data_IF_760646775026
#
_entry.id   IF_760646775026
#
_cell.length_a   1.000
_cell.length_b   1.000
_cell.length_c   1.000
_cell.angle_alpha   90.00
_cell.angle_beta   90.00
_cell.angle_gamma   90.00
#
_symmetry.space_group_name_H-M   'P 1'
#
loop_
_entity.id
_entity.type
_entity.pdbx_description
1 polymer ?
#
# COMPACT_ATOMS: atom_id res chain seq x y z
N UNK A 1 -36.60 21.40 19.08
CA UNK A 1 -36.26 20.67 17.51
C UNK A 1 -34.52 20.34 17.82
N UNK A 2 -34.50 19.32 18.79
CA UNK A 2 -33.10 18.70 19.04
C UNK A 2 -33.40 17.69 19.82
N UNK A 3 -33.65 16.47 18.95
CA UNK A 3 -33.88 14.79 19.58
C UNK A 3 -33.84 14.00 18.31
N UNK A 4 -32.98 14.45 17.27
CA UNK A 4 -33.18 13.13 15.64
C UNK A 4 -31.81 13.11 15.62
N UNK A 5 -31.34 13.17 16.42
CA UNK A 5 -29.37 13.28 15.66
C UNK A 5 -28.32 12.03 16.58
N UNK A 6 -29.24 11.32 17.65
CA UNK A 6 -28.55 10.26 17.88
C UNK A 6 -28.87 8.73 17.48
N UNK A 7 -29.52 8.28 16.85
CA UNK A 7 -29.98 7.47 16.62
C UNK A 7 -29.49 6.60 15.11
N UNK A 8 -29.25 7.66 13.73
CA UNK A 8 -28.60 7.16 12.46
C UNK A 8 -27.45 6.97 12.79
N UNK A 9 -26.58 7.42 13.84
CA UNK A 9 -25.04 7.31 13.42
C UNK A 9 -24.58 5.43 14.18
N UNK A 10 -25.35 5.21 15.06
CA UNK A 10 -25.24 3.46 15.43
C UNK A 10 -25.11 2.92 14.19
N UNK A 11 -26.38 2.86 13.16
CA UNK A 11 -26.96 1.88 11.61
C UNK A 11 -26.25 1.96 10.55
N UNK A 12 -25.18 3.31 10.66
CA UNK A 12 -24.17 3.41 9.70
C UNK A 12 -22.81 2.47 10.27
N UNK A 13 -22.26 2.58 10.86
CA UNK A 13 -21.28 1.97 11.28
C UNK A 13 -21.36 0.40 10.77
N UNK A 14 -22.33 -0.28 11.48
CA UNK A 14 -22.58 -1.38 10.84
C UNK A 14 -22.38 -2.01 9.52
N UNK A 15 -22.73 -1.01 8.29
CA UNK A 15 -22.65 -1.31 7.07
C UNK A 15 -20.94 -1.15 6.56
N UNK A 16 -20.19 -0.36 7.22
CA UNK A 16 -18.70 -0.25 7.04
C UNK A 16 -18.37 -1.71 6.92
N UNK A 17 -17.71 -1.54 5.52
CA UNK A 17 -17.30 -2.42 4.80
C UNK A 17 -16.60 -3.42 5.60
N UNK A 18 -15.21 -2.78 5.90
CA UNK A 18 -14.07 -3.12 7.16
C UNK A 18 -14.69 -3.80 8.67
N UNK A 19 -15.44 -3.32 8.72
CA UNK A 19 -16.48 -3.30 10.10
C UNK A 19 -17.08 -4.98 9.53
N UNK A 20 -17.30 -5.17 8.56
CA UNK A 20 -18.17 -6.67 8.13
C UNK A 20 -17.26 -7.68 7.87
N UNK A 21 -16.22 -7.37 7.29
CA UNK A 21 -14.93 -8.38 7.40
C UNK A 21 -14.42 -8.58 8.36
N UNK A 22 -14.42 -8.36 9.50
CA UNK A 22 -13.55 -7.69 10.81
C UNK A 22 -14.36 -9.08 11.53
N UNK A 23 -16.09 -8.60 11.67
CA UNK A 23 -17.06 -9.64 12.22
C UNK A 23 -16.94 -10.88 11.54
N UNK A 24 -16.76 -11.07 10.07
CA UNK A 24 -17.15 -12.01 9.37
C UNK A 24 -15.23 -12.78 10.10
N UNK A 25 -14.42 -12.24 10.04
CA UNK A 25 -13.04 -12.64 10.71
C UNK A 25 -13.29 -13.31 11.89
N UNK A 26 -13.29 -12.98 13.14
CA UNK A 26 -13.83 -13.17 14.39
C UNK A 26 -14.77 -14.49 14.42
N UNK A 27 -15.67 -14.36 13.77
CA UNK A 27 -17.02 -15.52 13.55
C UNK A 27 -16.79 -16.49 12.67
N UNK A 28 -15.90 -16.42 11.40
CA UNK A 28 -15.10 -17.23 11.01
C UNK A 28 -14.37 -18.30 12.00
N UNK A 29 -13.26 -17.57 12.35
CA UNK A 29 -12.37 -18.70 14.06
C UNK A 29 -13.48 -18.83 14.75
N UNK A 30 -14.02 -18.31 15.72
CA UNK A 30 -14.83 -19.16 16.58
C UNK A 30 -15.40 -20.23 15.94
N UNK A 31 -16.01 -20.36 15.04
CA UNK A 31 -16.49 -21.10 14.12
C UNK A 31 -15.55 -22.81 13.34
N UNK A 32 -14.73 -22.35 13.37
CA UNK A 32 -13.62 -23.47 13.36
C UNK A 32 -13.40 -23.72 14.24
N UNK A 33 -12.80 -23.11 15.09
CA UNK A 33 -12.09 -23.43 16.43
C UNK A 33 -13.26 -24.73 16.99
N UNK A 34 -14.77 -24.20 16.98
CA UNK A 34 -15.87 -24.95 17.27
C UNK A 34 -16.29 -26.23 16.35
N UNK A 35 -16.16 -26.35 15.28
CA UNK A 35 -16.62 -27.37 14.61
C UNK A 35 -15.21 -28.19 14.08
N UNK A 36 -14.16 -27.78 14.00
CA UNK A 36 -12.35 -28.33 13.83
C UNK A 36 -12.52 -29.09 11.98
N UNK A 37 -12.04 -29.68 12.25
CA UNK A 37 -12.19 -30.44 10.76
C UNK A 37 -13.26 -30.20 10.01
N UNK A 38 -14.62 -30.41 10.23
CA UNK A 38 -15.57 -30.14 9.44
C UNK A 38 -15.76 -28.73 8.34
N UNK A 39 -14.78 -27.83 9.08
CA UNK A 39 -14.69 -26.17 8.41
C UNK A 39 -14.08 -26.68 7.05
N UNK A 40 -13.52 -27.37 6.95
CA UNK A 40 -12.53 -27.29 5.61
C UNK A 40 -13.14 -27.88 4.48
N UNK A 41 -14.61 -28.34 4.87
CA UNK A 41 -15.79 -27.85 3.71
C UNK A 41 -16.33 -27.02 3.23
N UNK A 42 -15.56 -25.52 4.20
CA UNK A 42 -16.24 -24.31 3.56
C UNK A 42 -15.06 -23.84 2.63
N UNK A 43 -14.03 -24.24 2.71
CA UNK A 43 -12.71 -23.83 1.57
C UNK A 43 -13.49 -23.33 0.56
N UNK A 44 -13.86 -24.31 -0.17
CA UNK A 44 -14.15 -23.73 -1.73
C UNK A 44 -14.98 -22.18 -1.57
N UNK A 45 -15.58 -22.16 -1.26
CA UNK A 45 -15.93 -20.74 -0.81
C UNK A 45 -15.18 -19.43 -1.10
N UNK A 46 -14.40 -20.04 -0.08
CA UNK A 46 -13.08 -18.65 0.18
C UNK A 46 -12.20 -19.04 -0.68
N UNK A 47 -11.79 -20.40 -1.79
CA UNK A 47 -11.36 -20.22 -2.98
C UNK A 47 -12.01 -19.83 -3.91
N UNK A 48 -13.04 -19.76 -4.20
CA UNK A 48 -13.80 -19.02 -5.36
C UNK A 48 -13.25 -17.28 -5.17
N UNK A 49 -13.70 -16.76 -3.60
CA UNK A 49 -13.62 -15.86 -2.94
C UNK A 49 -11.92 -15.32 -3.72
N UNK A 50 -11.18 -16.21 -3.40
CA UNK A 50 -9.47 -15.66 -3.78
C UNK A 50 -9.54 -15.48 -5.18
N UNK A 51 -10.54 -16.70 -6.21
CA UNK A 51 -10.15 -16.44 -7.73
C UNK A 51 -10.55 -15.28 -8.38
N UNK A 52 -11.37 -14.81 -7.38
CA UNK A 52 -12.76 -13.51 -8.18
C UNK A 52 -10.70 -12.32 -7.73
N UNK A 53 -10.63 -12.38 -6.92
CA UNK A 53 -9.59 -11.44 -6.92
C UNK A 53 -8.16 -11.16 -7.34
N UNK A 54 -8.10 -12.66 -7.71
CA UNK A 54 -6.70 -13.42 -8.62
C UNK A 54 -7.21 -12.65 -10.00
N UNK A 55 -7.84 -12.68 -10.43
CA UNK A 55 -8.72 -12.24 -11.51
C UNK A 55 -8.22 -11.01 -12.43
N UNK A 56 -8.21 -10.21 -11.41
CA UNK A 56 -8.19 -8.85 -11.36
C UNK A 56 -6.82 -8.09 -11.27
N UNK A 57 -5.90 -9.66 -10.82
CA UNK A 57 -4.21 -8.59 -10.77
C UNK A 57 -3.91 -8.12 -12.20
N UNK A 58 -3.76 -9.06 -12.96
CA UNK A 58 -2.68 -8.69 -13.90
C UNK A 58 -3.53 -7.37 -14.75
N UNK A 59 -4.62 -7.48 -15.01
CA UNK A 59 -5.46 -6.21 -15.45
C UNK A 59 -4.73 -4.59 -14.87
N UNK A 60 -4.94 -4.89 -13.03
CA UNK A 60 -4.64 -3.98 -12.55
C UNK A 60 -3.27 -3.22 -12.31
N UNK A 61 -2.32 -4.27 -12.43
CA UNK A 61 -1.16 -4.23 -11.81
C UNK A 61 -0.73 -3.59 -12.97
N UNK A 62 -0.59 -3.87 -14.56
CA UNK A 62 -0.11 -3.53 -16.11
C UNK A 62 -0.85 -2.19 -16.25
N UNK A 63 -2.42 -1.92 -15.89
CA UNK A 63 -2.72 -0.55 -16.37
C UNK A 63 -2.19 0.67 -15.41
N UNK A 64 -2.29 0.30 -13.95
CA UNK A 64 -1.80 1.05 -12.76
C UNK A 64 -0.40 1.38 -13.05
N UNK A 65 0.49 0.85 -13.40
CA UNK A 65 2.15 0.93 -13.57
C UNK A 65 2.20 1.93 -15.19
N UNK A 66 1.55 1.45 -16.16
CA UNK A 66 1.34 2.06 -17.21
C UNK A 66 0.89 3.73 -17.06
N UNK A 67 -0.36 3.89 -16.26
CA UNK A 67 -0.91 5.29 -15.80
C UNK A 67 -0.01 5.88 -15.07
N UNK A 68 0.77 5.19 -13.78
CA UNK A 68 1.85 5.80 -13.05
C UNK A 68 3.10 6.25 -13.98
N UNK A 69 3.63 5.84 -15.00
CA UNK A 69 4.85 6.22 -15.75
C UNK A 69 4.24 7.33 -16.82
N UNK A 70 3.29 6.85 -18.04
CA UNK A 70 2.99 7.83 -18.86
C UNK A 70 2.40 9.02 -18.27
N UNK A 71 2.10 9.44 -17.13
CA UNK A 71 1.18 10.56 -16.33
C UNK A 71 1.84 11.52 -15.93
N UNK A 72 3.46 11.06 -15.47
CA UNK A 72 4.47 11.61 -15.27
C UNK A 72 5.15 13.17 -15.93
N UNK A 73 3.89 14.61 -15.54
CA UNK A 73 4.57 15.24 -16.20
C UNK A 73 5.74 16.01 -15.51
N UNK A 74 6.22 16.50 -16.58
CA UNK A 74 7.77 16.95 -16.54
C UNK A 74 7.86 18.83 -16.45
N UNK A 75 6.64 19.67 -15.73
CA UNK A 75 6.66 20.94 -16.10
C UNK A 75 6.56 21.59 -14.57
N UNK A 76 7.39 20.44 -13.50
CA UNK A 76 7.87 20.93 -11.85
C UNK A 76 9.15 21.14 -12.38
N UNK A 77 10.11 22.00 -11.78
CA UNK A 77 11.37 22.46 -11.91
C UNK A 77 12.03 21.32 -11.41
N UNK A 78 12.73 20.77 -12.03
CA UNK A 78 13.56 19.25 -12.04
C UNK A 78 14.19 19.13 -11.14
N UNK A 79 14.95 19.91 -10.78
CA UNK A 79 15.06 19.56 -9.28
C UNK A 79 13.99 19.42 -8.01
N UNK A 80 13.31 20.20 -7.56
CA UNK A 80 12.37 19.80 -6.91
C UNK A 80 11.50 18.37 -7.10
N UNK A 81 11.22 17.92 -8.55
CA UNK A 81 10.85 16.78 -8.89
C UNK A 81 12.28 15.52 -8.28
N UNK A 82 13.50 16.02 -8.70
CA UNK A 82 14.34 14.86 -8.56
C UNK A 82 14.53 14.96 -7.07
N UNK A 83 14.65 15.50 -6.34
CA UNK A 83 14.63 15.92 -4.87
C UNK A 83 13.57 14.87 -4.11
N UNK A 84 12.23 14.70 -4.42
CA UNK A 84 10.82 13.89 -3.85
C UNK A 84 11.35 12.81 -4.06
N UNK A 85 11.37 12.34 -6.00
CA UNK A 85 11.63 11.66 -6.01
C UNK A 85 12.74 10.15 -5.32
N UNK A 86 13.82 10.73 -4.83
CA UNK A 86 15.07 10.77 -4.10
C UNK A 86 14.47 10.31 -2.88
N UNK A 87 14.24 11.34 -1.98
CA UNK A 87 13.37 11.18 -0.86
C UNK A 87 12.43 9.80 -0.69
N UNK A 88 11.29 10.01 -1.95
CA UNK A 88 10.47 8.61 -1.57
C UNK A 88 11.15 7.30 -1.59
N UNK A 89 11.73 7.42 -2.63
CA UNK A 89 12.67 5.94 -2.68
C UNK A 89 13.50 5.52 -1.70
N UNK A 90 13.96 6.43 -1.43
CA UNK A 90 15.20 6.29 0.02
C UNK A 90 14.17 5.91 1.44
N UNK A 91 13.23 6.60 1.72
CA UNK A 91 11.65 6.12 2.52
C UNK A 91 11.28 4.53 2.32
N UNK A 92 11.49 4.22 0.87
CA UNK A 92 10.38 2.78 0.79
C UNK A 92 11.51 2.04 0.64
N UNK A 93 12.90 2.26 0.62
CA UNK A 93 14.05 1.22 0.67
C UNK A 93 14.11 0.86 2.26
N UNK A 94 14.20 2.08 2.76
CA UNK A 94 14.49 1.83 4.47
C UNK A 94 13.43 0.95 5.08
N UNK A 95 12.16 1.49 4.37
CA UNK A 95 10.84 0.42 5.11
C UNK A 95 11.01 -0.64 4.88
N UNK A 96 11.18 -1.28 3.75
CA UNK A 96 11.50 -2.40 3.53
C UNK A 96 12.43 -3.62 3.80
N UNK A 97 13.48 -2.70 4.13
CA UNK A 97 14.69 -3.17 5.19
C UNK A 97 14.29 -3.35 6.13
N UNK A 98 13.98 -2.26 7.23
CA UNK A 98 13.36 -2.52 8.06
C UNK A 98 12.15 -3.78 8.40
N UNK A 99 10.97 -4.07 7.56
CA UNK A 99 10.52 -4.86 7.42
C UNK A 99 10.98 -6.20 7.64
N UNK A 100 11.58 -6.70 7.13
CA UNK A 100 12.84 -7.61 6.23
C UNK A 100 13.27 -7.96 7.74
N UNK A 101 14.13 -7.04 8.35
CA UNK A 101 15.21 -7.26 9.34
C UNK A 101 13.81 -7.73 10.74
N UNK A 102 13.02 -6.68 10.59
CA UNK A 102 11.99 -6.91 12.12
C UNK A 102 11.43 -8.39 11.49
N UNK A 103 11.17 -9.05 10.54
CA UNK A 103 9.86 -10.12 9.95
C UNK A 103 11.58 -11.20 10.47
N UNK A 104 12.66 -11.21 10.64
CA UNK A 104 13.75 -12.11 10.64
C UNK A 104 13.66 -12.31 11.88
N UNK A 105 13.76 -11.29 13.27
CA UNK A 105 13.82 -11.31 14.48
C UNK A 105 12.59 -11.83 14.91
N UNK A 106 10.98 -11.49 14.43
CA UNK A 106 10.16 -11.53 14.93
C UNK A 106 9.15 -12.51 15.09
N UNK A 107 9.41 -13.27 13.42
CA UNK A 107 8.74 -14.32 13.01
C UNK A 107 7.44 -14.72 12.88
N UNK A 108 6.43 -13.49 12.21
CA UNK A 108 5.54 -13.42 12.47
C UNK A 108 4.65 -14.80 12.27
N UNK A 109 5.23 -15.20 11.13
CA UNK A 109 4.54 -16.08 10.15
C UNK A 109 4.84 -17.55 10.95
N UNK A 110 6.00 -17.41 11.75
CA UNK A 110 6.35 -19.32 12.31
C UNK A 110 5.17 -19.99 13.14
N UNK A 111 5.10 -20.82 13.03
CA UNK A 111 4.01 -21.71 13.94
C UNK A 111 2.81 -21.66 13.08
N UNK A 112 2.59 -21.36 11.96
CA UNK A 112 1.44 -21.63 11.46
C UNK A 112 1.89 -22.55 10.15
N UNK A 113 1.70 -23.93 9.99
CA UNK A 113 2.04 -24.69 9.68
C UNK A 113 1.12 -25.41 8.39
N UNK A 114 0.90 -25.07 7.17
CA UNK A 114 0.12 -25.72 6.53
C UNK A 114 0.45 -27.32 6.17
N UNK A 115 -0.65 -27.73 6.08
CA UNK A 115 -0.20 -29.23 6.44
C UNK A 115 -0.94 -30.02 4.41
N UNK A 116 -1.13 -28.94 3.79
CA UNK A 116 -1.28 -28.88 2.43
C UNK A 116 -0.29 -29.28 1.91
N UNK A 117 -0.27 -30.54 0.78
CA UNK A 117 1.30 -30.63 0.02
C UNK A 117 1.44 -29.00 -1.02
N UNK A 118 2.54 -28.58 -0.93
CA UNK A 118 2.78 -27.45 -1.69
C UNK A 118 2.71 -27.95 -3.55
N UNK A 119 2.27 -27.37 -4.35
CA UNK A 119 2.12 -28.07 -5.65
C UNK A 119 3.29 -27.91 -6.27
N UNK A 120 3.87 -29.93 -6.29
CA UNK A 120 5.37 -29.71 -6.84
C UNK A 120 5.81 -29.09 -7.52
N UNK A 121 4.97 -28.11 -8.80
CA UNK A 121 5.28 -27.13 -10.06
C UNK A 121 6.07 -26.26 -8.96
N UNK A 122 5.17 -25.71 -7.83
CA UNK A 122 6.26 -24.31 -7.11
C UNK A 122 7.03 -25.04 -6.35
N UNK A 123 7.14 -25.78 -5.95
CA UNK A 123 8.30 -25.96 -5.06
C UNK A 123 9.80 -26.77 -5.78
N UNK A 124 9.64 -27.53 -7.23
CA UNK A 124 10.51 -27.29 -7.95
C UNK A 124 11.10 -26.03 -8.43
N UNK A 125 10.30 -24.55 -8.66
CA UNK A 125 10.86 -23.32 -9.13
C UNK A 125 11.61 -22.64 -7.93
N UNK A 126 11.48 -23.18 -6.36
CA UNK A 126 12.07 -22.59 -5.49
C UNK A 126 13.32 -23.55 -5.80
N UNK A 127 13.55 -24.56 -5.79
CA UNK A 127 14.59 -25.19 -6.05
C UNK A 127 16.29 -25.05 -7.13
N UNK A 128 16.14 -24.88 -8.06
CA UNK A 128 17.18 -24.39 -8.57
C UNK A 128 17.65 -23.07 -8.36
N UNK A 129 18.46 -22.84 -8.08
CA UNK A 129 19.67 -21.62 -7.81
C UNK A 129 19.95 -21.08 -9.30
N UNK A 130 18.50 -20.66 -10.11
CA UNK A 130 18.44 -20.15 -11.77
C UNK A 130 20.38 -18.97 -11.39
N UNK A 131 20.85 -19.05 -12.46
CA UNK A 131 22.14 -18.11 -12.80
C UNK A 131 21.75 -16.70 -12.48
N UNK A 132 22.62 -15.68 -12.00
CA UNK A 132 22.01 -14.26 -12.22
C UNK A 132 21.45 -14.02 -13.33
N UNK A 133 22.11 -14.91 -14.42
CA UNK A 133 22.00 -14.28 -15.61
C UNK A 133 20.24 -14.73 -15.90
N UNK A 134 20.15 -16.38 -16.15
CA UNK A 134 18.60 -16.67 -16.46
C UNK A 134 17.73 -15.84 -15.34
N UNK A 135 18.22 -15.41 -14.37
CA UNK A 135 17.17 -14.54 -13.39
C UNK A 135 16.77 -13.26 -14.22
N UNK A 136 17.75 -12.47 -14.75
CA UNK A 136 17.76 -11.12 -15.62
C UNK A 136 16.90 -11.48 -16.68
N UNK A 137 17.67 -12.12 -17.57
CA UNK A 137 16.55 -12.94 -18.84
C UNK A 137 15.06 -13.22 -18.54
N UNK A 138 14.24 -13.48 -17.36
CA UNK A 138 13.41 -14.03 -16.97
C UNK A 138 12.50 -12.46 -16.77
N UNK A 139 13.59 -11.60 -16.41
CA UNK A 139 12.82 -10.36 -16.38
C UNK A 139 12.03 -9.49 -17.37
N UNK A 140 12.41 -10.14 -18.67
CA UNK A 140 12.00 -10.11 -19.98
C UNK A 140 11.53 -11.42 -20.81
N UNK A 141 9.73 -11.17 -20.80
CA UNK A 141 9.14 -11.89 -21.81
C UNK A 141 9.83 -11.59 -23.53
N UNK A 142 9.42 -13.35 -23.98
CA UNK A 142 9.28 -13.13 -25.16
C UNK A 142 8.43 -12.72 -26.15
N UNK A 143 6.93 -13.00 -25.15
CA UNK A 143 5.67 -12.68 -25.91
C UNK A 143 4.51 -12.17 -24.23
N UNK A 144 4.15 -10.91 -24.24
CA UNK A 144 3.62 -10.47 -23.11
C UNK A 144 2.66 -10.99 -22.88
N UNK A 145 1.90 -11.64 -24.20
CA UNK A 145 0.46 -11.79 -23.70
C UNK A 145 0.42 -13.22 -23.01
N UNK A 146 1.37 -14.15 -23.44
CA UNK A 146 1.53 -15.14 -22.77
C UNK A 146 2.07 -15.15 -20.89
N UNK A 147 3.27 -14.01 -20.92
CA UNK A 147 2.92 -13.50 -19.27
C UNK A 147 1.80 -13.28 -18.67
N UNK A 148 0.74 -12.46 -19.65
CA UNK A 148 -0.40 -12.56 -18.77
C UNK A 148 -1.37 -13.38 -18.60
N UNK A 149 -1.45 -14.27 -19.28
CA UNK A 149 -1.86 -15.37 -19.52
C UNK A 149 -1.23 -16.29 -18.19
N UNK A 150 -0.37 -16.88 -18.10
CA UNK A 150 0.77 -17.12 -16.65
C UNK A 150 0.87 -16.45 -15.53
N UNK A 151 0.51 -15.60 -15.28
CA UNK A 151 0.38 -13.96 -14.11
C UNK A 151 1.98 -14.00 -14.23
N UNK A 152 2.72 -14.31 -14.98
CA UNK A 152 4.26 -13.95 -14.56
C UNK A 152 4.39 -12.72 -14.66
N UNK A 153 4.42 -12.01 -13.17
CA UNK A 153 4.47 -10.48 -12.43
C UNK A 153 5.23 -9.76 -13.24
N UNK A 154 6.34 -10.35 -13.08
CA UNK A 154 7.77 -9.56 -13.40
C UNK A 154 7.81 -8.84 -14.39
N UNK A 155 8.05 -9.75 -15.95
CA UNK A 155 7.95 -9.61 -17.12
C UNK A 155 6.68 -8.82 -17.11
N UNK A 156 5.34 -8.60 -16.97
CA UNK A 156 4.71 -7.23 -16.62
C UNK A 156 5.19 -6.43 -16.68
N UNK A 157 5.21 -6.58 -15.46
CA UNK A 157 5.69 -4.55 -14.83
C UNK A 157 6.85 -4.17 -15.30
N UNK A 158 8.09 -4.78 -16.57
CA UNK A 158 8.51 -4.19 -17.10
C UNK A 158 8.08 -3.94 -18.49
N UNK A 159 7.19 -4.48 -19.03
CA UNK A 159 6.33 -4.30 -20.22
C UNK A 159 5.86 -2.81 -19.82
N UNK A 160 4.91 -2.91 -18.79
CA UNK A 160 4.22 -1.81 -18.86
C UNK A 160 5.15 -1.02 -18.35
N UNK A 161 5.94 -0.48 -17.57
CA UNK A 161 7.22 0.68 -17.30
C UNK A 161 7.57 1.05 -18.88
N UNK A 162 7.99 0.06 -19.31
CA UNK A 162 8.46 0.48 -20.84
C UNK A 162 7.63 1.07 -22.19
N UNK A 163 6.00 0.61 -21.57
CA UNK A 163 4.97 0.88 -22.33
C UNK A 163 4.73 2.61 -21.90
N UNK A 164 5.05 2.69 -20.40
CA UNK A 164 4.29 3.81 -20.24
C UNK A 164 5.10 4.87 -20.32
N UNK A 165 6.68 4.36 -20.64
CA UNK A 165 7.96 5.58 -20.44
C UNK A 165 7.83 5.69 -22.45
N UNK A 166 7.14 4.66 -23.04
CA UNK A 166 7.14 5.20 -24.84
C UNK A 166 6.04 5.81 -25.20
N UNK A 167 4.59 6.22 -23.95
CA UNK A 167 3.32 6.67 -24.15
C UNK A 167 3.66 8.13 -23.93
N UNK A 168 4.71 8.18 -22.88
CA UNK A 168 4.93 9.51 -21.93
C UNK A 168 5.85 10.42 -23.46
N UNK A 169 6.78 9.25 -23.88
CA UNK A 169 7.44 10.35 -25.09
C UNK A 169 6.42 10.68 -25.81
N UNK A 170 5.27 9.62 -26.51
CA UNK A 170 4.21 10.29 -27.65
C UNK A 170 3.70 11.11 -27.15
N UNK A 171 3.53 11.21 -25.95
CA UNK A 171 2.54 12.54 -25.34
C UNK A 171 3.63 13.97 -25.51
N UNK A 172 4.31 13.89 -25.39
CA UNK A 172 5.04 14.97 -25.27
C UNK A 172 5.70 15.34 -26.64
N UNK A 173 5.42 14.51 -27.75
CA UNK A 173 5.99 14.84 -28.83
C UNK A 173 4.24 15.33 -29.60
N UNK A 174 2.93 14.68 -29.59
CA UNK A 174 2.47 14.60 -30.33
C UNK A 174 1.30 16.07 -29.66
N UNK A 175 1.21 16.15 -27.92
CA UNK A 175 0.50 16.72 -26.79
C UNK A 175 -1.25 15.31 -26.78
N UNK A 176 -0.90 14.35 -27.60
CA UNK A 176 -1.86 13.31 -27.69
C UNK A 176 -2.13 12.40 -26.77
N UNK A 177 -3.16 12.45 -25.69
CA UNK A 177 -3.77 11.92 -24.20
C UNK A 177 -4.63 10.78 -24.57
N UNK A 178 -4.98 10.50 -25.24
CA UNK A 178 -6.21 9.76 -25.81
C UNK A 178 -5.83 8.34 -25.33
N UNK A 179 -4.97 8.08 -26.05
CA UNK A 179 -4.43 6.37 -25.16
C UNK A 179 -3.93 6.58 -23.59
N UNK A 180 -3.49 7.46 -22.86
CA UNK A 180 -3.13 7.45 -21.50
C UNK A 180 -4.68 7.35 -20.98
N UNK A 181 -5.54 8.42 -21.36
CA UNK A 181 -6.90 7.81 -20.60
C UNK A 181 -8.18 7.34 -20.56
N UNK A 182 -7.21 6.42 -21.55
CA UNK A 182 -8.31 4.75 -22.01
C UNK A 182 -7.50 3.96 -21.34
N UNK A 183 -6.49 4.18 -21.36
CA UNK A 183 -5.80 3.16 -19.97
C UNK A 183 -6.30 3.65 -18.76
N UNK A 184 -6.29 4.75 -18.15
CA UNK A 184 -6.72 5.24 -16.49
C UNK A 184 -8.27 4.35 -17.14
N UNK A 185 -8.96 5.00 -17.71
CA UNK A 185 -10.76 4.41 -17.65
C UNK A 185 -10.53 3.07 -17.61
N UNK A 186 -9.57 1.88 -18.22
CA UNK A 186 -9.83 0.39 -17.95
C UNK A 186 -9.20 0.46 -16.85
N UNK A 187 -8.61 1.01 -15.80
CA UNK A 187 -8.22 0.85 -14.47
C UNK A 187 -8.85 1.00 -13.60
N UNK A 188 -10.16 2.03 -13.84
CA UNK A 188 -11.04 2.63 -13.22
C UNK A 188 -12.26 1.47 -13.31
N UNK A 189 -12.65 1.13 -13.95
CA UNK A 189 -13.42 -0.22 -14.36
C UNK A 189 -12.49 -1.84 -14.03
N UNK A 190 -11.38 -1.78 -13.37
CA UNK A 190 -10.91 -2.77 -12.57
C UNK A 190 -11.12 -2.54 -11.64
N UNK A 191 -10.92 -1.23 -10.80
CA UNK A 191 -10.96 -1.16 -9.43
C UNK A 191 -12.26 -1.25 -9.26
N UNK A 192 -13.39 -0.82 -9.73
CA UNK A 192 -14.65 -1.29 -10.18
C UNK A 192 -14.82 -2.44 -9.84
N UNK A 193 -14.83 -3.26 -10.83
CA UNK A 193 -14.74 -4.69 -10.54
C UNK A 193 -14.51 -5.80 -9.01
N UNK A 194 -13.22 -4.91 -9.17
CA UNK A 194 -12.81 -4.92 -7.21
C UNK A 194 -13.56 -4.67 -6.20
N UNK A 195 -14.09 -3.78 -6.55
CA UNK A 195 -15.46 -3.25 -5.21
C UNK A 195 -16.47 -4.08 -5.01
N UNK A 196 -16.59 -4.39 -6.71
CA UNK A 196 -17.21 -5.60 -6.81
C UNK A 196 -17.60 -6.80 -5.77
N UNK A 197 -16.21 -7.26 -6.32
CA UNK A 197 -15.51 -8.65 -5.67
C UNK A 197 -16.01 -8.70 -4.12
N UNK A 198 -15.51 -7.37 -3.47
CA UNK A 198 -15.47 -7.31 -2.10
C UNK A 198 -16.67 -6.99 -1.40
N UNK A 199 -17.67 -6.53 -1.87
CA UNK A 199 -18.95 -6.90 -1.22
C UNK A 199 -19.64 -8.96 -0.97
N UNK A 200 -18.65 -9.57 -1.65
CA UNK A 200 -18.88 -10.84 -0.83
C UNK A 200 -17.53 -11.37 0.28
N UNK A 201 -16.60 -10.45 0.39
CA UNK A 201 -15.33 -10.55 0.73
C UNK A 201 -15.37 -10.81 2.23
N UNK A 202 -16.65 -10.13 2.97
CA UNK A 202 -17.35 -11.28 4.26
C UNK A 202 -17.43 -12.66 4.36
N UNK A 203 -17.84 -13.03 3.33
CA UNK A 203 -18.78 -14.41 3.27
C UNK A 203 -17.30 -15.23 2.91
N UNK A 204 -16.10 -14.94 1.77
CA UNK A 204 -14.70 -15.49 1.81
C UNK A 204 -14.04 -15.40 2.87
N UNK A 205 -13.72 -14.25 3.33
CA UNK A 205 -13.27 -14.39 4.55
C UNK A 205 -13.83 -15.43 5.87
N UNK A 206 -15.29 -15.05 5.97
CA UNK A 206 -15.50 -16.39 7.05
C UNK A 206 -15.37 -17.49 6.49
N UNK A 207 -15.05 -17.85 5.21
CA UNK A 207 -15.37 -19.49 5.47
C UNK A 207 -13.56 -19.96 5.42
N UNK A 208 -12.83 -19.01 4.66
CA UNK A 208 -11.62 -19.27 4.58
C UNK A 208 -11.16 -19.45 6.19
N UNK A 209 -11.07 -18.42 7.52
CA UNK A 209 -11.01 -18.59 8.76
C UNK A 209 -11.32 -19.49 9.53
N UNK A 210 -12.61 -19.89 8.86
CA UNK A 210 -13.01 -21.08 9.72
C UNK A 210 -12.51 -22.56 9.01
N UNK A 211 -12.34 -22.71 7.67
CA UNK A 211 -11.66 -23.66 7.11
C UNK A 211 -9.61 -23.31 8.20
N UNK A 212 -8.86 -22.45 7.99
CA UNK A 212 -8.05 -22.21 8.48
C UNK A 212 -7.93 -22.35 10.25
N UNK A 213 -8.73 -22.03 10.53
CA UNK A 213 -8.91 -21.93 12.16
C UNK A 213 -9.30 -23.50 12.57
N UNK A 214 -10.13 -24.02 11.95
CA UNK A 214 -10.53 -25.75 11.92
C UNK A 214 -9.56 -26.58 11.87
N UNK A 215 -8.24 -26.20 10.90
CA UNK A 215 -6.91 -26.95 10.75
C UNK A 215 -6.07 -26.82 12.07
N UNK A 216 -5.82 -25.19 11.35
CA UNK A 216 -4.58 -25.01 12.62
C UNK A 216 -5.00 -24.32 14.47
N UNK A 217 -6.41 -24.47 14.49
CA UNK A 217 -6.09 -24.18 15.81
C UNK A 217 -6.68 -22.75 15.98
N UNK A 218 -6.03 -22.12 17.46
CA UNK A 218 -5.89 -21.24 17.80
C UNK A 218 -4.80 -20.20 17.52
N UNK A 219 -3.74 -20.70 16.85
CA UNK A 219 -2.51 -20.27 16.82
C UNK A 219 -2.72 -19.12 15.74
N UNK A 220 -4.28 -19.69 15.13
CA UNK A 220 -4.59 -18.27 14.02
C UNK A 220 -4.34 -16.65 14.64
N UNK A 221 -5.04 -16.56 16.00
CA UNK A 221 -5.23 -15.68 16.38
C UNK A 221 -3.88 -15.10 16.93
N UNK A 222 -3.00 -15.90 17.63
CA UNK A 222 -1.56 -15.96 17.61
C UNK A 222 -0.42 -15.07 16.48
N UNK A 223 -0.49 -15.77 15.32
CA UNK A 223 -0.27 -15.13 14.33
C UNK A 223 -0.61 -14.00 13.73
N UNK A 224 -1.89 -13.81 13.47
CA UNK A 224 -2.58 -12.48 13.06
C UNK A 224 -1.88 -11.02 14.34
N UNK A 225 -1.85 -11.43 15.58
CA UNK A 225 -1.45 -10.94 16.56
C UNK A 225 -0.22 -9.88 16.28
N UNK A 226 0.56 -11.38 16.51
CA UNK A 226 2.52 -10.98 16.24
C UNK A 226 2.08 -10.38 14.43
N UNK A 227 1.28 -10.60 13.42
CA UNK A 227 1.70 -10.14 12.20
C UNK A 227 1.29 -8.34 12.53
N UNK A 228 0.30 -8.27 13.40
CA UNK A 228 0.06 -6.67 13.33
C UNK A 228 0.98 -6.08 14.07
N UNK A 229 1.22 -6.73 15.25
CA UNK A 229 2.46 -6.33 16.39
C UNK A 229 3.78 -5.84 15.31
N UNK A 230 4.16 -6.62 15.30
CA UNK A 230 5.36 -6.50 13.61
C UNK A 230 5.36 -5.62 12.95
N UNK A 231 3.80 -5.46 12.07
CA UNK A 231 3.71 -4.01 11.38
C UNK A 231 3.35 -2.77 12.22
N UNK A 232 3.02 -2.96 13.26
CA UNK A 232 2.99 -1.87 14.52
C UNK A 232 4.30 -0.93 14.63
N UNK A 233 5.07 -1.89 15.42
CA UNK A 233 6.38 -2.00 15.89
C UNK A 233 7.37 -1.57 14.63
N UNK A 234 7.41 -1.62 13.10
CA UNK A 234 7.89 -1.37 12.12
C UNK A 234 7.48 0.82 11.58
N UNK A 235 6.01 0.49 11.40
CA UNK A 235 5.33 1.63 11.85
C UNK A 235 5.94 2.52 12.63
N UNK A 236 5.84 2.72 14.21
CA UNK A 236 6.34 3.29 15.04
C UNK A 236 7.94 3.70 14.68
N UNK A 237 8.99 2.95 14.74
CA UNK A 237 10.52 3.04 14.36
C UNK A 237 10.71 3.80 13.21
N UNK A 238 10.11 3.37 11.97
CA UNK A 238 9.73 4.03 10.74
C UNK A 238 9.92 5.90 11.24
N UNK A 239 8.38 5.83 11.61
CA UNK A 239 7.99 7.00 12.00
C UNK A 239 9.24 7.98 13.08
N UNK A 240 9.70 7.52 14.23
CA UNK A 240 11.18 8.66 14.57
C UNK A 240 11.82 8.15 13.40
N UNK A 241 12.36 7.23 13.00
CA UNK A 241 13.83 7.54 11.78
C UNK A 241 13.20 8.70 11.09
N UNK A 242 12.09 8.47 10.35
CA UNK A 242 12.02 9.77 9.74
C UNK A 242 11.62 11.25 10.45
N UNK A 243 11.05 11.12 11.25
CA UNK A 243 11.11 12.68 12.17
C UNK A 243 13.11 12.88 12.36
N UNK A 244 13.47 12.03 12.90
CA UNK A 244 15.47 12.10 13.33
C UNK A 244 15.56 12.73 12.05
N UNK A 245 15.36 12.00 10.93
CA UNK A 245 16.14 12.35 9.70
C UNK A 245 15.65 14.08 9.13
N UNK A 246 14.37 14.37 9.34
CA UNK A 246 13.96 15.62 9.12
C UNK A 246 14.68 16.24 10.26
N UNK A 247 14.51 16.09 11.62
CA UNK A 247 15.01 17.29 12.50
C UNK A 247 16.39 17.66 12.04
N UNK A 248 17.30 16.29 11.89
CA UNK A 248 18.96 16.62 11.71
C UNK A 248 18.96 17.38 10.28
N UNK A 249 18.19 17.32 8.88
CA UNK A 249 18.48 17.96 7.46
C UNK A 249 17.57 19.29 7.98
N UNK A 250 16.57 19.63 8.65
CA UNK A 250 15.79 20.56 8.50
C UNK A 250 16.44 22.20 9.76
N UNK A 251 17.37 21.27 10.60
CA UNK A 251 17.28 22.01 12.16
C UNK A 251 16.28 22.30 13.12
N UNK A 252 14.98 22.10 12.50
CA UNK A 252 13.65 22.35 13.41
C UNK A 252 13.43 21.41 14.63
N UNK A 253 12.70 21.91 15.70
CA UNK A 253 12.46 21.50 16.72
C UNK A 253 11.56 19.90 16.38
N UNK A 254 12.16 18.86 16.62
CA UNK A 254 10.92 17.77 16.50
C UNK A 254 9.80 17.98 17.22
N UNK A 255 9.72 17.94 18.34
CA UNK A 255 8.82 18.15 19.81
C UNK A 255 7.81 18.90 19.19
N UNK A 256 7.48 19.60 17.92
CA UNK A 256 6.63 20.77 18.26
C UNK A 256 6.16 19.89 16.46
N UNK A 257 6.01 19.08 15.98
CA UNK A 257 5.88 18.11 14.71
C UNK A 257 4.35 17.35 15.11
N UNK A 258 4.39 16.45 16.96
CA UNK A 258 2.96 15.95 16.67
C UNK A 258 1.91 16.90 17.25
N UNK A 259 1.78 18.17 17.53
CA UNK A 259 0.70 19.16 17.24
C UNK A 259 0.51 20.05 15.94
N UNK A 260 1.32 19.73 15.26
CA UNK A 260 1.30 20.14 14.18
C UNK A 260 0.27 19.29 12.79
N UNK A 261 0.82 17.69 13.10
CA UNK A 261 0.11 16.83 12.46
C UNK A 261 -1.08 15.90 12.94
N UNK A 262 -1.60 16.67 14.24
CA UNK A 262 -2.06 16.20 15.17
C UNK A 262 -3.64 15.74 14.04
N UNK A 263 -4.19 17.26 13.86
CA UNK A 263 -5.30 16.98 12.88
C UNK A 263 -5.40 15.72 11.69
N UNK A 264 -4.11 15.88 10.89
CA UNK A 264 -4.24 15.34 9.57
C UNK A 264 -4.29 13.67 10.21
N UNK A 265 -3.47 13.44 11.36
CA UNK A 265 -2.83 11.87 12.30
C UNK A 265 -4.47 11.69 12.49
N UNK A 266 -5.65 12.06 12.84
CA UNK A 266 -6.30 12.25 13.77
C UNK A 266 -7.27 11.55 12.46
N UNK A 267 -7.75 12.76 10.78
CA UNK A 267 -8.47 11.87 9.98
C UNK A 267 -7.59 10.51 9.26
N UNK A 268 -6.46 10.57 9.65
CA UNK A 268 -5.55 9.39 8.87
C UNK A 268 -5.91 8.13 9.59
N UNK A 269 -5.73 8.37 10.70
CA UNK A 269 -6.35 6.49 11.58
C UNK A 269 -7.52 6.64 11.56
N UNK A 270 -8.91 7.44 11.25
CA UNK A 270 -10.45 7.13 11.74
C UNK A 270 -10.64 6.83 10.54
N UNK A 271 -10.07 7.39 9.24
CA UNK A 271 -10.88 7.36 7.77
C UNK A 271 -9.98 5.80 7.09
N UNK A 272 -8.54 5.80 7.63
CA UNK A 272 -8.07 4.76 6.73
C UNK A 272 -7.29 5.18 4.91
N UNK A 273 -7.66 6.49 4.92
CA UNK A 273 -7.48 6.68 3.19
C UNK A 273 -6.53 8.11 2.87
N UNK A 274 -5.46 8.15 2.60
CA UNK A 274 -4.73 8.92 2.29
C UNK A 274 -5.37 10.04 1.66
N UNK A 275 -6.19 9.84 0.47
CA UNK A 275 -7.01 10.83 -0.32
C UNK A 275 -7.69 11.48 0.17
N UNK A 276 -9.00 11.20 1.29
CA UNK A 276 -9.81 11.59 2.20
C UNK A 276 -8.78 12.91 2.78
N UNK A 277 -7.49 12.22 3.66
CA UNK A 277 -7.16 13.04 4.28
C UNK A 277 -5.88 13.97 3.94
N UNK A 278 -5.41 13.82 2.46
CA UNK A 278 -4.96 14.79 1.86
C UNK A 278 -5.13 15.96 1.78
N UNK A 279 -6.45 16.94 1.55
CA UNK A 279 -6.72 18.10 1.92
C UNK A 279 -6.29 18.82 3.35
N UNK A 280 -6.21 18.08 4.18
CA UNK A 280 -5.66 18.85 6.09
C UNK A 280 -4.35 18.46 5.62
N UNK A 281 -3.70 17.59 4.88
CA UNK A 281 -2.33 16.97 4.99
C UNK A 281 -1.93 18.54 3.80
N UNK A 282 -2.50 18.89 2.72
CA UNK A 282 -1.57 20.16 2.26
C UNK A 282 -1.57 20.95 3.30
N UNK A 283 -3.02 21.91 3.60
CA UNK A 283 -3.12 22.71 4.58
C UNK A 283 -1.85 22.87 5.59
N UNK A 284 -2.09 21.71 6.35
CA UNK A 284 -1.58 21.76 7.56
C UNK A 284 0.50 21.67 7.11
N UNK A 285 0.84 21.34 6.23
CA UNK A 285 1.98 21.43 5.56
C UNK A 285 2.15 23.05 5.33
N UNK A 286 1.47 23.69 4.55
CA UNK A 286 1.79 25.30 4.37
C UNK A 286 1.43 25.98 5.92
N UNK A 287 0.14 25.38 6.24
CA UNK A 287 -0.12 26.52 6.90
C UNK A 287 0.62 26.54 9.02
N UNK A 288 0.97 25.19 8.96
CA UNK A 288 1.53 24.81 10.13
C UNK A 288 2.86 24.55 10.20
N UNK A 289 3.79 23.80 9.20
CA UNK A 289 4.77 23.59 8.98
C UNK A 289 5.54 24.61 8.62
N UNK A 290 4.97 25.48 7.82
CA UNK A 290 5.72 26.49 6.76
C UNK A 290 6.25 26.04 5.91
N UNK A 291 6.17 25.03 5.03
CA UNK A 291 6.66 24.34 3.80
C UNK A 291 6.06 25.47 2.47
N UNK A 292 6.48 26.07 1.48
CA UNK A 292 5.80 26.98 0.63
C UNK A 292 4.85 25.84 -0.54
N UNK A 293 3.95 26.21 -0.77
CA UNK A 293 2.89 26.25 -1.21
C UNK A 293 2.95 25.39 -2.61
N UNK A 294 4.48 25.76 -3.43
CA UNK A 294 4.16 25.25 -4.32
C UNK A 294 5.43 24.18 -4.31
N UNK A 295 6.10 24.16 -3.03
CA UNK A 295 6.51 22.57 -2.68
C UNK A 295 5.64 21.30 -2.14
N UNK A 296 5.04 21.91 -1.31
CA UNK A 296 3.68 21.25 -0.97
C UNK A 296 2.84 20.65 -2.30
N UNK A 297 2.33 21.59 -2.85
CA UNK A 297 1.27 21.22 -3.95
C UNK A 297 2.49 20.18 -5.01
N UNK A 298 3.24 20.34 -5.25
CA UNK A 298 4.06 19.14 -5.85
C UNK A 298 4.17 18.31 -5.23
N UNK A 299 5.02 18.31 -4.43
CA UNK A 299 5.41 16.86 -3.56
C UNK A 299 4.03 16.16 -2.63
N UNK A 300 3.43 16.74 -2.69
CA UNK A 300 2.22 15.97 -1.68
C UNK A 300 1.56 15.30 -2.47
N UNK A 301 1.14 16.21 -3.72
CA UNK A 301 0.52 15.09 -5.11
C UNK A 301 1.28 14.37 -5.34
N UNK A 302 2.59 14.03 -5.91
CA UNK A 302 2.74 12.65 -6.43
C UNK A 302 2.75 12.24 -5.15
N UNK A 303 2.92 12.32 -3.51
CA UNK A 303 2.85 11.53 -1.96
C UNK A 303 1.95 11.06 -2.15
N UNK A 304 0.68 11.12 -2.28
CA UNK A 304 -0.53 10.58 -2.78
C UNK A 304 -0.34 9.36 -3.18
N UNK A 305 0.35 9.64 -4.70
CA UNK A 305 0.27 8.31 -5.38
C UNK A 305 1.39 7.47 -5.16
N UNK A 306 2.76 7.85 -4.63
CA UNK A 306 4.26 7.03 -4.56
C UNK A 306 4.75 7.11 -3.22
N UNK A 307 3.82 7.82 -2.21
CA UNK A 307 4.18 8.32 -1.14
C UNK A 307 4.02 7.37 0.16
N UNK A 308 3.56 5.87 -0.43
CA UNK A 308 3.16 5.45 0.22
C UNK A 308 4.01 4.46 1.61
N UNK A 309 4.80 4.39 2.49
CA UNK A 309 5.91 3.88 2.97
C UNK A 309 5.49 2.72 3.82
N UNK A 310 4.09 3.26 4.49
CA UNK A 310 3.73 2.24 5.21
C UNK A 310 3.37 1.43 4.61
N UNK A 311 2.96 1.41 3.50
CA UNK A 311 2.34 0.23 2.37
C UNK A 311 3.58 -0.53 2.43
N UNK A 312 4.95 0.09 1.67
CA UNK A 312 5.81 -1.10 1.68
C UNK A 312 6.51 -1.73 2.36
N UNK A 313 6.33 -0.76 3.88
CA UNK A 313 6.34 -1.90 5.25
C UNK A 313 5.82 -3.18 5.14
N UNK A 314 4.43 -2.88 5.32
CA UNK A 314 3.50 -3.93 5.27
C UNK A 314 3.07 -5.16 4.15
N UNK A 315 3.74 -4.72 3.06
CA UNK A 315 3.73 -5.76 2.09
C UNK A 315 4.99 -6.47 2.27
N UNK A 316 6.22 -5.75 2.84
CA UNK A 316 7.55 -6.65 3.01
C UNK A 316 6.97 -7.28 3.98
N UNK A 317 6.19 -7.11 4.97
CA UNK A 317 5.90 -8.13 6.63
C UNK A 317 5.27 -9.19 5.31
N UNK A 318 4.57 -8.73 4.72
CA UNK A 318 3.12 -10.13 3.75
C UNK A 318 4.61 -11.16 3.73
N UNK A 319 5.11 -10.42 2.74
CA UNK A 319 6.27 -11.36 2.17
C UNK A 319 6.77 -12.78 2.96
N UNK A 320 6.85 -11.90 4.09
CA UNK A 320 8.13 -12.66 5.31
C UNK A 320 7.31 -13.10 6.23
N UNK A 321 6.10 -12.95 6.65
CA UNK A 321 5.05 -13.55 6.47
C UNK A 321 4.71 -15.01 6.30
N UNK A 322 4.14 -14.28 4.65
CA UNK A 322 3.56 -15.75 3.73
C UNK A 322 4.97 -17.09 3.52
N UNK A 323 6.00 -16.66 3.87
CA UNK A 323 7.38 -17.48 3.42
C UNK A 323 6.98 -18.15 5.06
N UNK A 324 7.28 -17.58 5.75
CA UNK A 324 7.54 -18.24 7.74
C UNK A 324 5.91 -19.05 7.87
N UNK A 325 5.26 -18.51 7.11
CA UNK A 325 3.53 -19.29 7.10
C UNK A 325 3.67 -20.87 6.67
N UNK A 326 4.64 -20.71 5.42
CA UNK A 326 4.49 -22.18 4.48
C UNK A 326 5.93 -22.95 4.50
N UNK A 327 6.53 -22.37 5.75
CA UNK A 327 8.60 -22.87 6.44
C UNK A 327 8.98 -22.64 4.58
N UNK A 328 9.03 -21.59 3.87
CA UNK A 328 10.10 -21.33 2.76
C UNK A 328 11.29 -20.63 3.22
N UNK A 329 12.10 -21.06 3.23
CA UNK A 329 13.71 -20.15 3.25
C UNK A 329 14.03 -19.42 1.79
N UNK A 330 13.35 -17.82 2.33
CA UNK A 330 13.74 -16.97 0.98
C UNK A 330 15.05 -16.71 0.64
N UNK A 331 15.78 -17.30 -0.61
CA UNK A 331 17.07 -16.49 -0.89
C UNK A 331 17.64 -15.12 -0.68
N UNK A 332 18.65 -14.54 -0.93
CA UNK A 332 18.72 -13.11 -0.83
C UNK A 332 18.04 -12.83 -2.05
N UNK A 333 18.31 -13.28 -3.00
CA UNK A 333 17.48 -12.64 -4.14
C UNK A 333 16.37 -12.66 -4.32
N UNK A 334 15.37 -13.81 -3.93
CA UNK A 334 13.99 -13.62 -3.87
C UNK A 334 13.61 -12.06 -2.80
N UNK A 335 14.16 -12.30 -1.88
CA UNK A 335 14.05 -11.19 -0.18
C UNK A 335 13.96 -9.74 -0.79
N UNK A 336 15.75 -9.85 -1.96
CA UNK A 336 15.45 -8.63 -3.03
C UNK A 336 14.34 -8.27 -3.79
N UNK A 337 14.33 -9.19 -4.28
CA UNK A 337 12.75 -9.09 -5.37
C UNK A 337 11.47 -8.79 -4.45
N UNK A 338 11.19 -9.38 -3.37
CA UNK A 338 10.13 -8.82 -2.68
C UNK A 338 10.01 -7.49 -2.08
N UNK A 339 11.08 -6.90 -2.00
CA UNK A 339 11.33 -5.44 -1.42
C UNK A 339 10.90 -4.54 -3.11
N UNK A 340 11.71 -5.00 -4.08
CA UNK A 340 11.33 -4.38 -5.50
C UNK A 340 9.97 -4.30 -5.71
N UNK A 341 9.16 -5.14 -5.75
CA UNK A 341 7.94 -5.14 -5.47
C UNK A 341 7.12 -4.97 -5.02
N UNK A 342 7.72 -4.42 -3.44
CA UNK A 342 7.12 -4.02 -2.76
C UNK A 342 6.96 -2.16 -2.62
N UNK A 343 8.25 -1.76 -3.16
CA UNK A 343 8.74 -0.84 -3.53
C UNK A 343 7.63 -0.28 -5.07
N UNK A 344 7.64 -0.97 -5.79
CA UNK A 344 7.71 -1.06 -7.53
C UNK A 344 5.13 -0.69 -7.34
N UNK A 345 4.90 -1.71 -6.25
CA UNK A 345 3.38 -1.32 -5.74
C UNK A 345 3.10 -0.69 -5.64
N UNK A 346 4.10 0.66 -4.57
CA UNK A 346 4.13 1.53 -3.99
C UNK A 346 3.92 2.43 -5.30
N UNK A 347 4.51 2.45 -6.17
CA UNK A 347 4.67 3.48 -7.55
C UNK A 347 3.82 3.18 -8.03
N UNK A 348 2.92 2.63 -8.35
CA UNK A 348 1.84 2.23 -8.91
C UNK A 348 0.86 2.01 -8.93
N UNK A 349 -0.03 2.11 -7.47
CA UNK A 349 -1.41 2.36 -7.02
C UNK A 349 -1.79 3.12 -6.05
N UNK A 350 -2.82 3.82 -6.76
CA UNK A 350 -3.47 4.62 -6.05
C UNK A 350 -4.39 3.83 -4.65
N UNK A 351 -3.85 4.19 -3.85
CA UNK A 351 -4.00 3.30 -2.60
C UNK A 351 -5.96 3.43 -1.81
N UNK A 352 -6.38 2.46 -3.09
CA UNK A 352 -8.28 2.27 -3.05
C UNK A 352 -8.28 1.34 -1.98
N UNK A 353 -9.31 1.83 -0.63
CA UNK A 353 -9.86 0.83 -0.03
C UNK A 353 -10.33 -0.32 -0.28
N UNK A 354 -9.74 -1.98 0.19
CA UNK A 354 -9.50 -2.55 -0.73
C UNK A 354 -8.75 -3.11 -1.59
N UNK A 355 -7.93 -2.58 -1.89
CA UNK A 355 -7.11 -3.02 -2.83
C UNK A 355 -6.18 -4.14 -2.49
N UNK A 356 -5.71 -4.33 -0.85
CA UNK A 356 -4.55 -4.72 -0.23
C UNK A 356 -5.07 -6.28 -0.51
N UNK A 357 -6.14 -7.65 -0.69
CA UNK A 357 -6.01 -8.23 -1.21
C UNK A 357 -5.34 -8.74 -2.44
N UNK A 358 -5.58 -7.88 -3.54
CA UNK A 358 -4.86 -8.18 -5.01
C UNK A 358 -3.24 -7.76 -4.89
N UNK A 359 -3.13 -6.80 -3.91
CA UNK A 359 -1.44 -7.24 -3.74
C UNK A 359 -0.80 -8.21 -2.72
N UNK A 360 -1.58 -8.73 -1.99
CA UNK A 360 -1.20 -9.91 -1.05
C UNK A 360 -1.11 -10.84 -2.07
N UNK A 361 -1.81 -11.40 -2.76
CA UNK A 361 -2.33 -12.59 -3.62
C UNK A 361 -0.98 -12.22 -5.00
N UNK A 362 -1.25 -10.84 -4.95
CA UNK A 362 0.12 -10.87 -6.22
C UNK A 362 1.36 -11.22 -5.57
N UNK A 363 1.79 -10.36 -4.40
CA UNK A 363 3.25 -10.94 -4.09
C UNK A 363 3.13 -12.43 -3.77
N UNK A 364 2.56 -12.96 -3.18
CA UNK A 364 2.50 -14.62 -3.10
C UNK A 364 2.45 -15.20 -4.05
N UNK A 365 2.07 -14.84 -5.90
CA UNK A 365 2.03 -15.70 -6.70
C UNK A 365 3.75 -14.99 -7.27
N UNK A 366 4.03 -14.00 -7.21
CA UNK A 366 4.89 -13.34 -7.87
C UNK A 366 6.60 -13.83 -6.77
N UNK A 367 6.64 -14.69 -5.83
CA UNK A 367 7.52 -15.41 -5.03
C UNK A 367 7.24 -16.71 -4.79
N UNK A 368 5.68 -17.45 -5.60
CA UNK A 368 5.66 -18.67 -4.96
C UNK A 368 5.62 -18.74 -3.57
N UNK A 369 4.70 -18.25 -3.15
CA UNK A 369 4.70 -18.12 -1.99
C UNK A 369 2.96 -18.80 -1.26
N UNK A 370 2.55 -19.21 0.07
CA UNK A 370 1.27 -20.26 0.17
C UNK A 370 0.06 -19.11 0.15
N UNK A 371 -0.48 -18.55 -0.92
CA UNK A 371 -1.69 -17.96 -0.80
C UNK A 371 -3.10 -17.86 0.30
N UNK A 372 -3.14 -19.24 0.65
CA UNK A 372 -3.94 -19.95 1.59
C UNK A 372 -3.79 -18.78 2.45
N UNK A 373 -2.69 -18.11 3.42
CA UNK A 373 -3.25 -17.81 4.64
C UNK A 373 -3.59 -16.31 4.54
N UNK A 374 -3.08 -15.72 2.99
CA UNK A 374 -4.12 -14.48 2.52
C UNK A 374 -5.01 -13.98 3.21
N UNK A 375 -5.86 -14.89 3.52
CA UNK A 375 -7.12 -14.42 3.99
C UNK A 375 -7.09 -14.37 5.36
N UNK A 376 -6.19 -14.72 6.27
CA UNK A 376 -6.04 -14.07 7.62
C UNK A 376 -5.41 -12.35 7.32
N UNK A 377 -4.65 -12.24 6.57
CA UNK A 377 -4.01 -10.83 6.08
C UNK A 377 -5.40 -10.16 6.22
N UNK A 378 -6.04 -10.54 4.78
CA UNK A 378 -7.50 -9.65 4.82
C UNK A 378 -7.89 -9.24 5.90
N UNK A 379 -8.53 -10.78 6.96
CA UNK A 379 -9.18 -9.92 8.10
C UNK A 379 -8.67 -9.24 8.57
N UNK A 380 -7.65 -8.86 9.04
CA UNK A 380 -6.82 -7.71 10.38
C UNK A 380 -6.41 -6.70 9.16
N UNK A 381 -6.87 -6.65 7.88
CA UNK A 381 -5.71 -5.53 6.86
C UNK A 381 -6.99 -4.34 7.53
N UNK A 382 -7.37 -4.05 8.11
CA UNK A 382 -8.36 -2.84 8.85
C UNK A 382 -7.38 -2.28 9.62
N UNK A 383 -6.86 -3.20 10.66
CA UNK A 383 -6.24 -2.39 11.30
C UNK A 383 -4.62 -2.26 10.65
N UNK A 384 -4.54 -3.80 10.19
CA UNK A 384 -2.63 -2.60 9.40
C UNK A 384 -3.41 -1.30 8.69
N UNK A 385 -4.29 -1.22 7.88
CA UNK A 385 -4.56 0.00 7.28
C UNK A 385 -4.47 1.48 8.19
N UNK A 386 -4.88 1.58 9.19
CA UNK A 386 -4.55 2.36 10.46
C UNK A 386 -3.14 2.71 9.96
N UNK A 387 -2.40 1.84 10.40
CA UNK A 387 -1.03 2.19 10.51
C UNK A 387 0.24 2.71 9.40
N UNK A 388 -0.46 2.02 8.38
CA UNK A 388 0.00 2.42 6.75
C UNK A 388 -0.62 3.52 7.27
N UNK A 389 -1.76 4.16 6.59
CA UNK A 389 -2.16 5.42 6.53
C UNK A 389 -1.20 6.16 7.52
N UNK A 390 -1.13 6.01 8.81
CA UNK A 390 -0.74 6.86 9.50
C UNK A 390 0.97 7.47 8.99
N UNK A 391 1.56 6.20 8.30
CA UNK A 391 2.98 6.98 8.08
C UNK A 391 2.82 7.22 7.00
N UNK A 392 2.03 7.06 6.04
CA UNK A 392 2.09 7.39 4.75
C UNK A 392 1.67 8.94 4.58
N UNK A 393 0.91 9.54 5.00
CA UNK A 393 0.51 11.15 5.30
C UNK A 393 1.29 12.12 6.29
N UNK A 394 2.02 11.45 6.71
CA UNK A 394 3.06 11.98 7.73
C UNK A 394 4.57 11.82 7.33
N UNK A 395 4.30 10.81 6.35
CA UNK A 395 5.81 10.37 5.67
C UNK A 395 6.33 11.37 4.36
N UNK A 396 4.52 11.96 3.69
CA UNK A 396 4.87 12.40 2.71
C UNK A 396 4.99 14.04 3.17
N UNK A 397 4.46 14.87 4.46
CA UNK A 397 4.35 15.95 5.18
C UNK A 397 6.41 15.71 5.50
N UNK A 398 6.98 15.09 5.65
CA UNK A 398 8.27 14.64 5.94
C UNK A 398 9.00 14.98 4.56
N UNK A 399 8.88 14.00 3.53
CA UNK A 399 9.32 14.79 2.63
C UNK A 399 9.18 16.34 1.82
N UNK A 400 8.00 16.83 1.91
CA UNK A 400 7.44 18.02 1.40
C UNK A 400 8.75 18.98 2.32
N UNK A 401 8.90 18.92 3.70
CA UNK A 401 9.77 19.34 4.67
C UNK A 401 11.22 19.28 4.03
N UNK A 402 11.73 18.01 3.61
CA UNK A 402 13.09 17.79 3.37
C UNK A 402 13.51 18.55 1.62
N UNK A 403 12.52 18.53 1.32
CA UNK A 403 12.82 19.72 -0.44
C UNK A 403 12.59 20.92 -0.14
N UNK A 404 11.62 21.14 0.42
CA UNK A 404 11.86 22.87 0.63
C UNK A 404 12.90 23.17 1.69
N UNK A 405 13.65 22.44 2.71
CA UNK A 405 14.47 23.06 3.03
C UNK A 405 15.73 22.80 2.15
N UNK A 406 15.60 21.83 0.95
CA UNK A 406 17.44 21.97 0.12
C UNK A 406 17.05 23.50 -0.75
N UNK A 407 15.77 24.64 -0.86
CA UNK A 407 15.68 25.49 -1.87
C UNK A 407 15.56 26.70 -0.85
N UNK A 408 15.75 26.54 0.75
CA UNK A 408 15.27 27.55 1.70
C UNK A 408 13.66 27.36 1.93
N UNK A 409 12.54 26.77 1.10
CA UNK A 409 11.60 27.07 1.04
C UNK A 409 10.64 26.69 2.56
N UNK A 410 11.14 26.71 3.10
CA UNK A 410 10.63 26.46 4.75
C UNK A 410 10.74 27.91 5.49
N UNK A 411 9.31 28.44 5.64
CA UNK A 411 9.53 29.48 6.40
C UNK A 411 9.10 28.89 8.02
N UNK A 412 10.74 29.07 8.77
CA UNK A 412 10.54 29.07 10.14
C UNK A 412 9.76 29.60 11.34
N UNK A 413 9.66 30.97 10.65
CA UNK A 413 8.53 31.76 12.10
C UNK A 413 7.05 30.97 12.00
N UNK A 414 6.36 30.42 10.66
CA UNK A 414 5.19 29.77 10.78
C UNK A 414 5.41 28.44 11.58
N UNK A 415 6.67 28.05 11.32
CA UNK A 415 7.11 26.42 12.15
C UNK A 415 6.94 26.37 13.78
N UNK A 416 7.73 27.98 13.94
CA UNK A 416 7.56 28.59 15.08
C UNK A 416 6.78 28.73 15.82
N UNK A 417 5.86 28.88 15.01
CA UNK A 417 4.76 29.76 15.56
C UNK A 417 4.77 31.34 15.50
N UNK A 418 5.19 31.89 15.23
CA UNK A 418 5.07 33.49 15.00
C UNK A 418 4.93 33.96 14.36
N UNK A 419 4.91 33.70 12.99
CA UNK A 419 3.87 34.01 11.94
C UNK A 419 3.01 32.86 11.62
N UNK A 420 1.23 33.89 11.51
CA UNK A 420 0.69 32.46 10.83
C UNK A 420 0.44 32.79 9.28
N UNK A 421 -0.04 32.14 8.15
CA UNK A 421 0.08 32.32 6.91
C UNK A 421 -1.64 32.85 6.68
N UNK A 422 -1.24 34.12 5.80
CA UNK A 422 -2.13 35.03 5.49
C UNK A 422 -3.21 34.25 4.23
N UNK A 423 -4.46 34.75 3.70
CA UNK A 423 -5.06 34.11 3.36
C UNK A 423 -5.31 34.58 2.14
N UNK A 424 -3.93 35.42 1.93
CA UNK A 424 -3.56 36.25 0.53
C UNK A 424 -2.17 34.88 -0.02
N UNK A 425 -1.41 34.75 1.14
CA UNK A 425 -0.02 33.72 0.87
C UNK A 425 -0.58 32.16 0.30
N UNK A 426 -1.94 32.10 0.76
CA UNK A 426 -2.59 30.70 0.22
C UNK A 426 -3.65 30.93 -1.09
N UNK A 427 -2.82 30.56 -2.44
CA UNK A 427 -3.75 30.73 -3.18
C UNK A 427 -4.99 29.78 -3.08
N UNK A 428 -6.12 30.16 -3.35
CA UNK A 428 -7.54 29.25 -3.00
C UNK A 428 -7.59 28.42 -4.61
N UNK A 429 -6.82 28.82 -5.19
CA UNK A 429 -7.15 28.35 -6.77
C UNK A 429 -6.14 27.50 -7.47
N UNK A 430 -5.13 27.62 -6.64
CA UNK A 430 -3.95 26.12 -6.84
C UNK A 430 -4.10 24.99 -5.53
N UNK A 431 -4.54 25.61 -4.39
CA UNK A 431 -5.60 24.88 -3.65
C UNK A 431 -6.81 23.92 -4.26
N UNK A 432 -7.43 24.34 -4.74
CA UNK A 432 -8.91 23.42 -5.11
C UNK A 432 -8.86 22.86 -6.17
N UNK A 433 -7.32 23.24 -7.29
CA UNK A 433 -6.89 22.52 -8.20
C UNK A 433 -6.02 20.84 -7.78
N UNK A 434 -5.08 21.43 -6.56
CA UNK A 434 -4.79 19.99 -6.00
C UNK A 434 -6.16 19.20 -5.02
N UNK A 435 -7.01 19.71 -4.58
CA UNK A 435 -8.30 19.04 -4.33
C UNK A 435 -9.17 18.58 -5.38
N UNK A 436 -8.94 18.78 -6.42
CA UNK A 436 -9.98 18.23 -7.67
C UNK A 436 -8.92 17.20 -8.28
N UNK A 437 -7.36 16.79 -8.07
CA UNK A 437 -6.92 15.54 -8.61
C UNK A 437 -6.88 14.74 -7.44
N UNK A 438 -6.82 15.08 -6.18
CA UNK A 438 -7.31 13.84 -5.26
C UNK A 438 -8.81 13.52 -5.51
N UNK A 439 -9.73 14.55 -5.81
CA UNK A 439 -11.35 14.02 -5.83
C UNK A 439 -11.11 12.82 -6.92
N UNK A 440 -10.17 12.77 -7.96
CA UNK A 440 -10.08 11.97 -8.74
C UNK A 440 -9.47 11.22 -9.12
N UNK A 441 -8.80 10.78 -7.53
CA UNK A 441 -8.26 9.57 -7.73
C UNK A 441 -8.81 8.64 -6.27
N UNK A 442 -9.91 9.32 -6.30
CA UNK A 442 -11.02 7.92 -5.57
C UNK A 442 -11.83 7.45 -6.26
#
# INVERSE_FOLDING_TARGET
MRSYLGLRSGMNTLRHPALQIGIAAVAGIGFGLLVGDWAANLKFVGDLFIRLIQMSIVPLVMTSVIVATGSMTGTGTGKIAFRTFKWMIGFSVVAAVLAWALCAVIQPGAGMVYSEELDPGLAESAGEALGWQDTLLDFVSTNIFNAMSTATMVPIIVFSLLFGIALRSHINKTGDTGVLTFIDQIQQIVLTMIRLVMLVAPAGVFCLLAALAGDVGFSVVTTALKYLGTTLVGVLILFVAFVAVVALRTRLSPWKLPNKLAEQTAIAITTTSSAVTFPTVLRNTVEKVGVSQKVANFTLSIGLTMGSYGAVLNYMVVVMFLAQAGDIELSFGQIALGMGLAILLNMGTITVPGGFPVFAMFLATSLGLPFEAVGLLIAVDWFAGIFRTFLNVNGDTFVAMLVANADDEIDREVYNGTKTVTAEEFDAAEYSNAMARADTAD
#
